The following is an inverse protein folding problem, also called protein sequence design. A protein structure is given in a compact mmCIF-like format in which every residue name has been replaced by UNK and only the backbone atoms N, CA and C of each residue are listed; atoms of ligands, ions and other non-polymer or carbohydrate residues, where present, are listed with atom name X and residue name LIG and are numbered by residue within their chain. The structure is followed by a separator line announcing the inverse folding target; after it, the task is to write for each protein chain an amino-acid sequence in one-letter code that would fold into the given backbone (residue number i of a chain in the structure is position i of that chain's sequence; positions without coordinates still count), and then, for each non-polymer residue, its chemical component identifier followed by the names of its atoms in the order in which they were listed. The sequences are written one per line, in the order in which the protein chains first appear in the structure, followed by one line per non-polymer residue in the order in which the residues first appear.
data_IF_661933879731
#
_entry.id   IF_661933879731
#
_cell.length_a   1.000
_cell.length_b   1.000
_cell.length_c   1.000
_cell.angle_alpha   90.00
_cell.angle_beta   90.00
_cell.angle_gamma   90.00
#
_symmetry.space_group_name_H-M   'P 1'
#
loop_
_entity.id
_entity.type
_entity.pdbx_description
1 polymer ?
#
# COMPACT_ATOMS: atom_id res chain seq x y z
N UNK A 1 20.32 13.07 17.30
CA UNK A 1 19.45 13.46 16.19
C UNK A 1 20.32 13.95 15.13
N UNK A 2 19.52 12.40 14.02
CA UNK A 2 20.31 12.69 12.52
C UNK A 2 20.02 13.60 11.94
N UNK A 3 21.04 14.46 11.20
CA UNK A 3 20.74 15.13 10.26
C UNK A 3 19.80 15.03 8.88
N UNK A 4 19.51 16.26 8.44
CA UNK A 4 18.89 15.61 7.00
C UNK A 4 19.90 14.76 5.99
N UNK A 5 21.40 15.42 6.40
CA UNK A 5 22.36 15.16 5.20
C UNK A 5 22.78 13.33 5.38
N UNK A 6 22.59 12.66 6.49
CA UNK A 6 22.43 11.65 6.58
C UNK A 6 21.66 10.53 5.94
N UNK A 7 20.69 11.10 5.53
CA UNK A 7 19.62 10.21 4.71
C UNK A 7 20.05 9.88 3.54
N UNK A 8 20.77 11.31 3.12
CA UNK A 8 20.79 11.63 1.04
C UNK A 8 22.56 11.00 0.80
N UNK A 9 22.84 9.88 2.04
CA UNK A 9 24.62 8.96 1.88
C UNK A 9 24.70 7.97 0.57
N UNK A 10 23.27 7.60 -0.14
CA UNK A 10 23.09 6.82 -1.29
C UNK A 10 22.50 7.22 -2.52
N UNK A 11 22.35 8.41 -2.74
CA UNK A 11 22.10 8.90 -4.14
C UNK A 11 23.08 9.20 -4.72
N UNK A 12 23.51 8.45 -5.88
CA UNK A 12 24.46 8.78 -6.83
C UNK A 12 24.10 10.13 -7.31
N UNK A 13 24.80 11.16 -7.61
CA UNK A 13 25.07 12.41 -8.11
C UNK A 13 25.24 12.62 -9.16
N UNK A 14 23.14 12.03 -9.35
CA UNK A 14 22.47 12.74 -10.62
C UNK A 14 21.57 13.64 -10.15
N UNK A 15 21.91 14.99 -10.51
CA UNK A 15 21.11 16.21 -10.15
C UNK A 15 20.01 16.06 -9.04
N UNK A 16 19.55 15.97 -7.96
CA UNK A 16 18.50 15.82 -7.50
C UNK A 16 17.24 16.43 -8.17
N UNK A 17 16.73 15.83 -9.04
CA UNK A 17 15.16 16.25 -9.23
C UNK A 17 14.33 16.78 -8.45
N UNK A 18 14.46 16.57 -7.06
CA UNK A 18 13.57 17.13 -5.37
C UNK A 18 14.50 16.92 -4.67
N UNK A 19 13.88 17.44 -3.79
CA UNK A 19 14.61 17.80 -2.46
C UNK A 19 13.57 17.95 -1.23
N UNK A 20 14.21 17.72 0.41
CA UNK A 20 13.66 18.22 1.34
C UNK A 20 12.81 19.14 1.63
N UNK A 21 11.97 19.77 1.95
CA UNK A 21 11.74 21.41 2.56
C UNK A 21 10.63 20.70 3.85
N UNK A 22 10.85 21.53 4.97
CA UNK A 22 9.52 21.74 5.55
C UNK A 22 9.06 22.45 5.27
N UNK A 23 7.47 22.38 5.07
CA UNK A 23 6.24 23.27 4.51
C UNK A 23 5.28 23.46 6.07
N UNK A 24 4.95 24.59 6.32
CA UNK A 24 4.44 24.91 7.77
C UNK A 24 3.00 24.22 7.71
N UNK A 25 2.42 23.52 8.46
CA UNK A 25 1.19 23.20 8.27
C UNK A 25 1.04 21.39 7.95
N UNK A 26 2.24 21.44 7.13
CA UNK A 26 2.25 20.32 6.58
C UNK A 26 3.82 19.35 6.93
N UNK A 27 4.50 19.43 7.81
CA UNK A 27 6.24 19.16 7.91
C UNK A 27 7.00 18.69 6.80
N UNK A 28 7.32 18.15 6.87
CA UNK A 28 8.26 17.73 5.63
C UNK A 28 7.79 17.13 4.45
N UNK A 29 8.25 17.49 3.41
CA UNK A 29 7.95 17.21 1.88
C UNK A 29 8.70 17.38 1.08
N UNK A 30 8.27 16.39 0.14
CA UNK A 30 9.32 16.94 -1.31
C UNK A 30 9.10 17.84 -2.17
N UNK A 31 9.82 18.30 -2.35
CA UNK A 31 9.77 19.89 -3.67
C UNK A 31 10.73 20.05 -4.64
N UNK A 32 9.65 20.43 -5.81
CA UNK A 32 10.96 20.47 -7.18
C UNK A 32 11.88 21.15 -6.91
N UNK A 33 13.47 20.22 -7.69
CA UNK A 33 14.28 21.29 -7.50
C UNK A 33 15.10 22.01 -8.38
N UNK A 34 13.86 21.78 -9.71
CA UNK A 34 14.29 22.37 -11.07
C UNK A 34 12.46 22.54 -11.55
N UNK A 35 11.92 22.97 -12.73
CA UNK A 35 10.87 22.94 -13.16
C UNK A 35 11.18 21.63 -13.80
N UNK A 36 9.98 21.09 -13.92
CA UNK A 36 9.74 19.47 -14.35
C UNK A 36 8.70 19.35 -15.33
N UNK A 37 8.80 18.75 -16.13
CA UNK A 37 7.77 18.58 -17.25
C UNK A 37 6.68 17.33 -16.94
N UNK A 38 5.73 17.06 -17.44
CA UNK A 38 4.53 15.81 -17.45
C UNK A 38 5.23 14.99 -18.07
N UNK A 39 4.86 13.93 -17.11
CA UNK A 39 5.59 12.25 -17.25
C UNK A 39 7.22 12.04 -16.65
N UNK A 40 7.99 13.36 -16.40
CA UNK A 40 8.96 13.56 -15.59
C UNK A 40 9.31 11.83 -14.41
N UNK A 41 10.06 11.34 -14.65
CA UNK A 41 10.39 10.59 -13.03
C UNK A 41 10.95 11.30 -11.79
N UNK A 42 10.51 11.51 -10.79
CA UNK A 42 11.32 12.49 -9.68
C UNK A 42 11.54 11.47 -9.15
N UNK A 43 11.00 10.15 -8.75
CA UNK A 43 11.51 8.97 -7.80
C UNK A 43 11.94 7.52 -8.34
N UNK A 44 12.47 7.14 -7.95
CA UNK A 44 12.63 5.51 -7.84
C UNK A 44 13.19 5.17 -6.73
N UNK A 45 11.88 3.89 -5.64
CA UNK A 45 12.26 4.19 -4.15
C UNK A 45 12.81 2.61 -4.04
N UNK A 46 13.72 1.90 -3.62
CA UNK A 46 13.79 0.70 -3.53
C UNK A 46 12.99 0.37 -1.94
N UNK A 47 12.34 -0.77 -1.33
CA UNK A 47 11.47 -0.57 0.10
C UNK A 47 13.02 -1.62 0.87
N UNK A 48 12.89 -0.63 2.05
CA UNK A 48 14.20 -0.98 3.10
C UNK A 48 13.77 -2.39 3.75
N UNK A 49 12.21 -2.46 3.89
CA UNK A 49 11.06 -3.44 4.74
C UNK A 49 10.32 -4.22 3.46
N UNK A 50 9.89 -5.16 3.14
CA UNK A 50 8.62 -6.17 2.81
C UNK A 50 7.94 -6.87 3.50
N UNK A 51 6.54 -6.92 3.61
CA UNK A 51 5.81 -8.27 4.13
C UNK A 51 4.44 -8.12 3.65
N UNK A 52 3.67 -9.59 3.58
CA UNK A 52 3.36 -10.49 2.54
C UNK A 52 1.67 -9.83 3.28
N UNK A 53 0.97 -9.22 2.88
CA UNK A 53 -0.01 -9.33 3.15
C UNK A 53 -1.52 -10.35 3.11
N UNK A 54 -0.81 -11.27 2.53
CA UNK A 54 -1.69 -12.27 2.34
C UNK A 54 -1.97 -13.20 3.87
N UNK A 55 -2.89 -13.45 3.97
CA UNK A 55 -3.33 -14.18 5.39
C UNK A 55 -2.22 -15.80 5.56
N UNK A 56 -1.88 -15.72 6.90
CA UNK A 56 -1.08 -17.05 7.20
C UNK A 56 -2.47 -18.37 7.47
N UNK A 57 -2.00 -19.17 6.38
CA UNK A 57 -2.89 -20.54 6.18
C UNK A 57 -2.61 -21.20 7.43
N UNK A 58 -4.13 -21.29 8.05
CA UNK A 58 -4.05 -22.49 9.11
C UNK A 58 -3.05 -24.51 8.78
N UNK A 59 -2.24 -24.88 9.23
CA UNK A 59 -1.97 -26.05 9.12
C UNK A 59 -2.64 -26.84 9.00
N UNK A 60 -4.46 -27.09 9.30
CA UNK A 60 -5.16 -27.86 9.17
C UNK A 60 -6.66 -26.98 8.54
N UNK A 61 -6.93 -27.71 7.24
CA UNK A 61 -8.40 -27.51 6.64
C UNK A 61 -9.44 -27.26 7.64
N UNK A 62 -10.23 -25.97 7.60
CA UNK A 62 -11.12 -25.98 8.63
C UNK A 62 -12.13 -26.60 7.89
N UNK A 63 -12.91 -27.60 8.10
CA UNK A 63 -14.45 -28.50 7.29
C UNK A 63 -15.36 -26.85 6.95
N UNK A 64 -15.70 -25.91 7.60
CA UNK A 64 -16.51 -25.38 7.46
C UNK A 64 -17.04 -24.02 6.77
N UNK A 65 -16.03 -24.01 5.41
CA UNK A 65 -15.65 -22.85 4.58
C UNK A 65 -16.24 -23.40 3.10
N UNK A 66 -17.62 -23.07 2.77
CA UNK A 66 -18.52 -23.43 1.36
C UNK A 66 -17.74 -23.02 0.15
N UNK A 67 -17.72 -23.61 -1.00
CA UNK A 67 -17.18 -23.25 -2.18
C UNK A 67 -16.90 -22.25 -2.71
N UNK A 68 -18.14 -21.43 -2.65
CA UNK A 68 -18.04 -20.35 -3.28
C UNK A 68 -17.43 -19.49 -3.33
N UNK A 69 -16.26 -19.20 -2.07
CA UNK A 69 -15.82 -17.94 -2.29
C UNK A 69 -14.21 -18.18 -2.26
N UNK A 70 -13.69 -19.63 -3.07
CA UNK A 70 -12.35 -19.64 -3.30
C UNK A 70 -12.20 -18.32 -4.48
N UNK A 71 -11.27 -17.29 -4.12
CA UNK A 71 -10.94 -16.60 -5.11
C UNK A 71 -9.51 -17.64 -5.09
N UNK A 72 -9.44 -17.61 -6.60
CA UNK A 72 -7.70 -18.31 -7.03
C UNK A 72 -6.87 -17.82 -6.46
N UNK A 73 -6.21 -18.16 -4.96
CA UNK A 73 -5.32 -17.34 -4.53
C UNK A 73 -4.24 -18.19 -5.16
N UNK A 74 -3.65 -16.63 -6.14
CA UNK A 74 -2.14 -16.66 -6.61
C UNK A 74 -1.52 -16.97 -5.58
N UNK A 75 -0.51 -17.50 -5.90
CA UNK A 75 0.85 -17.79 -4.84
C UNK A 75 1.96 -16.77 -5.45
N UNK A 76 2.81 -16.16 -5.02
CA UNK A 76 3.91 -14.90 -4.73
C UNK A 76 5.07 -15.45 -4.49
N UNK A 77 5.92 -15.33 -5.06
CA UNK A 77 7.41 -15.60 -4.59
C UNK A 77 7.66 -14.60 -3.40
N UNK A 78 7.97 -15.26 -2.38
CA UNK A 78 8.43 -14.54 -0.79
C UNK A 78 8.96 -13.66 -0.84
N UNK A 79 10.05 -13.31 -2.19
CA UNK A 79 10.99 -12.21 -1.64
C UNK A 79 10.76 -10.97 -2.85
N UNK A 80 10.34 -11.35 -4.08
CA UNK A 80 10.27 -10.18 -4.72
C UNK A 80 8.59 -9.84 -5.01
N UNK A 81 7.58 -10.63 -4.61
CA UNK A 81 6.00 -10.41 -4.77
C UNK A 81 5.66 -11.10 -5.91
N UNK A 82 6.51 -11.28 -7.30
CA UNK A 82 5.81 -11.00 -8.41
C UNK A 82 5.04 -12.72 -8.44
N UNK A 83 3.91 -12.52 -9.02
CA UNK A 83 3.14 -14.05 -9.77
C UNK A 83 4.04 -15.17 -9.73
N UNK A 84 3.72 -16.30 -9.06
CA UNK A 84 4.14 -18.18 -9.81
C UNK A 84 3.64 -18.80 -10.09
N UNK A 85 4.01 -19.13 -11.49
CA UNK A 85 3.80 -20.06 -12.35
C UNK A 85 4.19 -21.41 -11.35
N UNK A 86 3.20 -22.39 -11.18
CA UNK A 86 3.73 -23.52 -10.50
C UNK A 86 4.18 -24.36 -11.64
N UNK A 87 3.94 -24.21 -12.79
CA UNK A 87 4.07 -25.47 -14.00
C UNK A 87 5.61 -24.61 -13.87
N UNK A 88 6.19 -23.93 -13.50
CA UNK A 88 7.64 -23.09 -13.82
C UNK A 88 8.60 -24.00 -13.32
N UNK A 89 9.65 -24.79 -14.15
CA UNK A 89 10.53 -25.68 -12.87
C UNK A 89 11.50 -24.50 -12.54
N UNK A 90 11.61 -22.92 -12.11
CA UNK A 90 12.09 -22.45 -12.05
C UNK A 90 12.05 -21.83 -10.05
N UNK A 91 10.74 -22.26 -9.46
CA UNK A 91 10.12 -22.23 -8.68
C UNK A 91 10.87 -23.39 -7.69
N UNK A 92 11.23 -22.44 -6.79
CA UNK A 92 11.83 -23.25 -5.32
C UNK A 92 11.75 -22.94 -4.22
N UNK A 93 11.32 -23.99 -3.31
CA UNK A 93 10.72 -23.41 -1.65
C UNK A 93 12.17 -23.53 -0.73
N UNK A 94 11.48 -22.80 0.10
CA UNK A 94 12.81 -22.60 1.29
C UNK A 94 13.29 -24.11 1.88
N UNK A 95 14.04 -24.41 2.43
CA UNK A 95 14.84 -25.15 2.78
C UNK A 95 14.54 -25.62 4.57
N UNK A 96 14.10 -24.71 4.97
CA UNK A 96 14.17 -24.71 6.74
C UNK A 96 12.50 -24.97 6.74
N UNK A 97 11.52 -24.72 5.99
CA UNK A 97 10.14 -24.85 6.08
C UNK A 97 10.22 -26.37 5.98
N UNK A 98 10.72 -26.76 4.27
CA UNK A 98 10.35 -27.62 3.89
C UNK A 98 11.03 -29.32 4.76
N UNK A 99 12.02 -28.72 5.65
CA UNK A 99 12.40 -29.92 6.31
C UNK A 99 11.80 -30.57 7.84
N UNK A 100 10.46 -29.10 8.40
CA UNK A 100 10.07 -29.61 9.18
C UNK A 100 8.67 -30.36 8.90
N UNK A 101 8.04 -30.71 7.81
CA UNK A 101 6.85 -31.02 6.49
C UNK A 101 7.53 -32.39 6.62
N UNK A 102 8.54 -32.71 5.72
CA UNK A 102 9.25 -33.91 5.91
C UNK A 102 9.34 -35.12 7.40
N UNK A 103 9.93 -34.19 8.30
CA UNK A 103 9.98 -34.73 9.64
C UNK A 103 8.21 -35.39 9.89
N UNK A 104 7.58 -34.41 9.94
CA UNK A 104 6.29 -35.05 10.03
C UNK A 104 5.90 -36.49 9.27
N UNK A 105 5.81 -36.02 8.13
CA UNK A 105 5.73 -37.39 7.13
C UNK A 105 6.16 -38.75 7.62
N UNK A 106 7.56 -38.46 8.11
CA UNK A 106 8.78 -39.81 8.73
C UNK A 106 7.63 -40.11 10.25
N UNK A 107 6.64 -39.10 10.54
CA UNK A 107 6.14 -40.04 11.72
C UNK A 107 4.59 -40.33 11.49
N UNK A 108 3.82 -41.10 10.27
CA UNK A 108 3.22 -41.70 10.01
C UNK A 108 2.22 -40.87 10.09
N UNK A 109 2.06 -39.40 9.82
CA UNK A 109 0.80 -38.77 8.99
C UNK A 109 0.08 -38.51 7.72
N UNK A 110 0.02 -40.16 6.86
CA UNK A 110 -0.71 -40.01 5.31
C UNK A 110 -1.47 -38.90 4.76
N UNK A 111 -0.86 -37.50 4.96
CA UNK A 111 -1.19 -36.41 4.45
C UNK A 111 -0.43 -35.78 3.31
N UNK A 112 -1.08 -35.53 2.06
CA UNK A 112 -0.12 -34.83 1.12
C UNK A 112 0.15 -33.79 1.16
N UNK A 113 1.67 -34.32 1.24
CA UNK A 113 2.66 -32.80 1.55
C UNK A 113 2.38 -31.51 0.81
N UNK A 114 1.32 -30.80 1.52
CA UNK A 114 1.60 -29.39 0.60
C UNK A 114 3.04 -28.70 0.66
N UNK A 115 3.74 -28.36 -0.73
CA UNK A 115 5.25 -28.25 -0.78
C UNK A 115 5.31 -26.97 0.62
N UNK A 116 6.72 -26.83 0.66
CA UNK A 116 6.84 -26.02 1.88
C UNK A 116 6.29 -24.06 1.42
N UNK A 117 5.84 -23.77 2.41
CA UNK A 117 4.59 -22.95 2.42
C UNK A 117 5.24 -21.35 1.78
N UNK A 118 7.30 -21.01 2.06
CA UNK A 118 7.82 -20.15 1.23
C UNK A 118 8.15 -20.44 0.01
N UNK A 119 7.62 -19.74 -1.26
CA UNK A 119 8.42 -20.28 -2.61
C UNK A 119 8.41 -18.89 -3.23
N UNK A 120 9.58 -19.45 -3.62
CA UNK A 120 10.52 -18.26 -4.58
C UNK A 120 10.73 -18.55 -5.98
N UNK A 121 10.90 -17.52 -6.70
CA UNK A 121 10.44 -17.14 -8.35
C UNK A 121 11.74 -17.88 -8.88
N UNK A 122 12.65 -18.49 -7.96
CA UNK A 122 13.93 -19.01 -8.26
C UNK A 122 15.27 -19.05 -7.29
N UNK A 123 16.24 -19.72 -7.43
CA UNK A 123 17.61 -19.74 -6.51
C UNK A 123 17.90 -18.49 -5.86
N UNK A 124 18.08 -17.66 -7.02
CA UNK A 124 18.34 -16.31 -7.18
C UNK A 124 17.61 -15.59 -5.42
N UNK A 125 16.11 -15.30 -6.14
CA UNK A 125 15.39 -14.97 -4.96
C UNK A 125 15.04 -15.42 -3.85
N UNK A 126 15.59 -16.66 -3.83
CA UNK A 126 15.71 -18.12 -2.50
C UNK A 126 17.24 -17.07 -1.96
N UNK A 127 18.30 -16.92 -2.64
CA UNK A 127 19.08 -16.82 -1.79
C UNK A 127 19.21 -15.49 -1.14
N UNK A 128 18.73 -14.38 -1.84
CA UNK A 128 18.43 -13.04 -1.65
C UNK A 128 17.86 -13.40 -0.14
N UNK A 129 16.56 -13.57 -0.05
CA UNK A 129 15.38 -14.24 1.00
C UNK A 129 16.48 -14.71 2.19
N UNK A 130 16.65 -15.71 1.79
CA UNK A 130 17.75 -16.31 3.21
C UNK A 130 19.03 -15.29 4.09
N UNK A 131 19.39 -14.13 3.31
CA UNK A 131 20.51 -13.53 3.38
C UNK A 131 19.72 -12.31 4.06
N UNK A 132 18.48 -12.01 3.74
CA UNK A 132 18.08 -10.92 4.17
C UNK A 132 16.39 -10.83 4.96
N UNK A 133 15.63 -10.77 4.22
CA UNK A 133 14.13 -11.10 4.68
C UNK A 133 13.44 -12.29 5.46
N UNK A 134 13.94 -13.27 4.80
CA UNK A 134 13.73 -14.57 5.23
C UNK A 134 15.08 -15.31 5.67
N UNK A 135 15.52 -14.60 6.74
CA UNK A 135 16.59 -15.24 8.03
C UNK A 135 15.99 -16.85 8.97
N UNK A 136 16.59 -17.65 9.39
CA UNK A 136 16.33 -18.97 10.31
C UNK A 136 15.31 -18.27 11.17
N UNK A 137 15.49 -17.18 11.54
CA UNK A 137 14.84 -16.78 12.38
C UNK A 137 13.50 -16.38 12.16
N UNK A 138 13.03 -15.59 11.46
CA UNK A 138 11.83 -15.17 10.22
C UNK A 138 10.93 -16.41 10.27
N UNK A 139 11.76 -17.29 9.43
CA UNK A 139 10.94 -18.83 8.78
C UNK A 139 10.47 -19.03 10.21
N UNK A 140 10.93 -19.42 11.13
CA UNK A 140 10.77 -20.31 12.17
C UNK A 140 9.56 -19.09 13.30
N UNK A 141 9.84 -17.82 13.36
CA UNK A 141 8.71 -16.83 13.95
C UNK A 141 7.46 -17.05 13.07
N UNK A 142 7.22 -17.11 11.51
CA UNK A 142 6.21 -16.69 10.66
C UNK A 142 5.28 -18.43 10.78
N UNK A 143 6.23 -19.27 10.93
CA UNK A 143 5.44 -21.02 10.99
C UNK A 143 4.99 -21.09 12.37
N UNK A 144 5.48 -20.25 13.56
CA UNK A 144 5.34 -20.65 14.84
C UNK A 144 3.72 -19.44 15.35
N UNK A 145 3.35 -18.05 14.16
CA UNK A 145 2.57 -17.60 14.42
C UNK A 145 1.67 -18.10 13.59
N UNK A 146 1.42 -18.77 12.43
CA UNK A 146 0.71 -19.61 11.52
C UNK A 146 0.17 -20.52 12.69
N UNK A 147 0.95 -21.42 13.22
CA UNK A 147 0.45 -22.29 14.34
C UNK A 147 -0.14 -21.75 15.64
N UNK A 148 -0.07 -20.48 15.68
CA UNK A 148 -0.72 -20.21 16.78
C UNK A 148 -2.31 -19.84 16.38
N UNK A 149 -3.36 -20.34 16.70
CA UNK A 149 -4.55 -20.70 16.77
C UNK A 149 -5.05 -20.54 18.19
N UNK A 150 -5.70 -19.48 18.44
CA UNK A 150 -6.68 -18.70 19.48
C UNK A 150 -7.89 -19.39 19.46
N UNK A 151 -7.93 -20.35 19.58
CA UNK A 151 -9.29 -21.20 19.68
C UNK A 151 -9.76 -20.44 20.99
N UNK A 152 -9.72 -19.62 21.81
CA UNK A 152 -10.75 -19.21 22.96
C UNK A 152 -10.41 -17.56 22.79
N UNK A 153 -10.01 -17.01 22.25
CA UNK A 153 -9.97 -15.17 22.69
C UNK A 153 -11.03 -14.44 21.35
N UNK A 154 -11.53 -13.84 22.08
CA UNK A 154 -12.88 -12.54 21.59
C UNK A 154 -12.18 -11.72 20.62
N UNK A 155 -10.93 -11.54 20.39
CA UNK A 155 -10.54 -10.76 19.38
C UNK A 155 -10.67 -10.82 18.33
N UNK A 156 -11.45 -11.84 17.63
CA UNK A 156 -12.04 -12.33 16.40
C UNK A 156 -12.17 -11.10 15.40
N UNK A 157 -12.67 -9.74 16.05
CA UNK A 157 -13.16 -8.99 14.80
C UNK A 157 -11.71 -8.10 14.52
N UNK A 158 -10.33 -8.41 14.98
CA UNK A 158 -9.25 -7.80 14.71
C UNK A 158 -8.59 -8.83 13.98
N UNK A 159 -8.16 -10.44 13.92
CA UNK A 159 -7.83 -11.09 13.91
C UNK A 159 -6.61 -11.11 12.51
N UNK A 160 -6.96 -11.15 11.17
CA UNK A 160 -6.44 -10.23 10.04
C UNK A 160 -5.57 -9.64 9.95
N UNK A 161 -5.96 -8.11 10.88
CA UNK A 161 -5.16 -6.61 11.09
C UNK A 161 -3.87 -7.59 12.25
N UNK A 162 -3.94 -8.07 13.12
CA UNK A 162 -3.53 -8.53 14.07
C UNK A 162 -1.99 -9.25 13.29
N UNK A 163 -2.61 -10.50 12.09
CA UNK A 163 -1.52 -11.18 11.84
C UNK A 163 -0.86 -10.27 10.99
N UNK A 164 -1.32 -8.75 10.19
CA UNK A 164 -0.65 -8.26 9.49
C UNK A 164 0.59 -7.22 9.86
N UNK A 165 0.09 -6.65 11.08
CA UNK A 165 1.15 -6.19 12.46
C UNK A 165 1.99 -6.97 12.98
N UNK A 166 1.60 -8.37 12.91
CA UNK A 166 2.59 -9.41 13.53
C UNK A 166 3.69 -9.94 12.41
N UNK A 167 3.47 -9.85 10.96
CA UNK A 167 4.17 -9.85 10.03
C UNK A 167 5.18 -8.52 9.93
N UNK A 168 4.83 -7.32 9.98
CA UNK A 168 4.99 -6.45 9.86
C UNK A 168 6.16 -6.46 11.17
N UNK A 169 5.94 -6.62 12.30
CA UNK A 169 7.11 -6.54 13.92
C UNK A 169 8.17 -7.33 13.47
N UNK A 170 7.66 -8.60 13.05
CA UNK A 170 8.75 -9.91 12.52
C UNK A 170 9.75 -9.02 11.37
N UNK A 171 9.32 -8.66 10.99
CA UNK A 171 9.99 -8.18 9.54
C UNK A 171 11.09 -7.21 10.14
N UNK A 172 11.01 -5.93 10.76
CA UNK A 172 10.81 -5.03 11.54
C UNK A 172 12.21 -5.34 12.84
N UNK A 173 11.86 -6.12 13.52
CA UNK A 173 12.95 -6.81 14.23
C UNK A 173 14.19 -7.46 13.50
N UNK A 174 13.82 -8.11 12.49
CA UNK A 174 14.68 -8.98 11.50
C UNK A 174 15.31 -7.49 11.04
N UNK A 175 14.92 -6.39 10.44
CA UNK A 175 15.72 -5.44 10.04
C UNK A 175 16.72 -4.65 10.66
N UNK A 176 16.41 -4.61 11.99
CA UNK A 176 17.16 -4.28 13.16
C UNK A 176 18.09 -5.35 13.31
N UNK A 177 18.34 -6.74 13.15
CA UNK A 177 19.39 -7.37 13.41
C UNK A 177 20.10 -7.54 11.93
N UNK A 178 19.48 -7.42 10.62
CA UNK A 178 20.29 -7.94 9.01
C UNK A 178 20.82 -6.90 8.68
N UNK A 179 20.36 -5.00 8.97
CA UNK A 179 20.77 -3.74 8.25
C UNK A 179 20.53 -2.82 9.31
N UNK A 180 21.24 -2.53 10.77
CA UNK A 180 20.65 -1.81 11.37
C UNK A 180 20.79 -0.17 11.04
N UNK A 181 21.22 0.08 10.01
CA UNK A 181 21.33 1.33 8.99
C UNK A 181 19.91 1.65 8.57
N UNK A 182 19.12 0.47 8.06
CA UNK A 182 18.16 0.84 7.10
C UNK A 182 16.93 0.55 8.52
N UNK A 183 17.20 0.01 9.59
CA UNK A 183 16.44 0.21 10.42
C UNK A 183 16.39 1.89 11.67
N UNK A 184 17.76 2.19 11.73
CA UNK A 184 17.30 3.61 11.82
C UNK A 184 16.60 4.50 10.93
N UNK A 185 16.73 4.05 10.14
CA UNK A 185 15.94 4.85 8.84
C UNK A 185 14.41 4.72 8.87
N UNK A 186 13.92 3.36 9.36
CA UNK A 186 12.80 3.14 9.51
C UNK A 186 12.57 4.18 10.74
N UNK A 187 13.22 4.08 11.89
CA UNK A 187 12.95 4.69 12.90
C UNK A 187 13.04 6.28 12.64
N UNK A 188 13.33 6.89 11.48
CA UNK A 188 13.49 8.64 11.47
C UNK A 188 11.71 8.76 11.16
N UNK A 189 11.08 7.78 10.07
CA UNK A 189 10.47 7.97 9.38
C UNK A 189 9.05 8.59 10.25
N UNK A 190 7.70 9.16 9.45
CA UNK A 190 6.76 9.93 10.37
C UNK A 190 5.80 8.59 11.47
N UNK A 191 5.24 8.97 12.24
CA UNK A 191 4.65 8.06 13.24
C UNK A 191 5.62 8.03 14.87
N UNK A 192 4.52 9.46 15.39
CA UNK A 192 5.13 9.32 17.19
C UNK A 192 4.90 7.75 17.66
N UNK A 193 5.73 8.05 18.69
CA UNK A 193 5.34 6.77 19.78
C UNK A 193 4.20 6.98 20.28
N UNK A 194 3.03 6.23 20.58
CA UNK A 194 1.74 6.78 22.02
C UNK A 194 2.52 6.94 23.20
N UNK A 195 2.00 7.64 23.87
CA UNK A 195 2.22 8.37 25.54
C UNK A 195 2.39 6.87 26.10
N UNK A 196 1.59 5.83 25.93
CA UNK A 196 1.63 4.94 26.02
C UNK A 196 1.29 3.64 25.46
N UNK A 197 1.61 2.33 25.37
CA UNK A 197 1.20 1.00 23.86
C UNK A 197 -0.28 1.26 24.51
N UNK A 198 -0.64 0.34 23.07
CA UNK A 198 -2.14 0.21 23.15
C UNK A 198 -2.06 -1.22 23.29
N UNK A 199 -3.60 -1.53 23.23
CA UNK A 199 -3.49 -3.08 23.77
C UNK A 199 -3.51 -4.24 22.03
N UNK A 200 -3.03 -3.67 21.29
CA UNK A 200 -1.97 -4.05 19.81
C UNK A 200 -0.74 -4.50 20.38
N UNK A 201 0.03 -3.45 20.51
CA UNK A 201 1.20 -3.26 20.98
C UNK A 201 1.71 -4.63 22.37
N UNK A 202 0.68 -3.68 23.35
CA UNK A 202 0.77 -4.92 24.38
C UNK A 202 0.58 -7.01 23.75
N UNK A 203 -0.34 -6.72 23.28
CA UNK A 203 -0.71 -8.19 23.05
C UNK A 203 0.78 -8.73 22.19
N UNK A 204 0.59 -8.22 20.83
CA UNK A 204 1.65 -8.51 19.36
C UNK A 204 3.01 -8.78 20.34
N UNK A 205 3.83 -7.85 21.47
CA UNK A 205 5.11 -7.96 21.82
C UNK A 205 4.88 -8.86 22.22
N UNK A 206 3.97 -9.82 23.40
CA UNK A 206 4.07 -10.88 24.50
C UNK A 206 4.06 -11.72 23.35
N UNK A 207 3.15 -11.96 22.43
CA UNK A 207 2.88 -13.17 21.44
C UNK A 207 4.12 -13.44 20.84
N UNK A 208 4.50 -12.90 19.90
CA UNK A 208 6.11 -12.67 19.64
C UNK A 208 7.18 -13.02 20.55
N UNK A 209 7.60 -12.44 21.37
CA UNK A 209 8.10 -12.41 22.77
C UNK A 209 8.06 -14.15 23.22
N UNK A 210 6.64 -14.60 23.46
CA UNK A 210 6.34 -15.95 24.21
C UNK A 210 6.64 -17.17 22.83
N UNK A 211 6.17 -17.01 21.67
CA UNK A 211 6.72 -18.00 20.86
C UNK A 211 8.06 -17.68 19.78
N UNK A 212 8.37 -16.76 19.75
CA UNK A 212 9.69 -16.86 18.88
C UNK A 212 10.54 -15.58 18.99
N UNK A 213 10.99 -15.21 19.85
CA UNK A 213 11.98 -13.82 20.76
C UNK A 213 12.52 -13.99 19.83
N UNK A 214 13.18 -12.33 19.36
CA UNK A 214 13.88 -12.39 18.49
C UNK A 214 15.79 -12.39 19.29
N UNK A 215 16.49 -12.86 18.40
CA UNK A 215 17.77 -13.00 18.68
C UNK A 215 18.15 -11.83 19.08
N UNK A 216 19.11 -11.50 20.45
CA UNK A 216 20.00 -10.53 20.39
C UNK A 216 20.62 -9.69 19.46
N UNK A 217 20.45 -8.69 18.94
CA UNK A 217 21.68 -7.64 18.24
C UNK A 217 23.30 -8.61 18.89
N UNK A 218 23.88 -9.25 17.94
CA UNK A 218 25.29 -9.23 18.13
C UNK A 218 26.50 -7.99 18.15
N UNK A 219 26.58 -7.54 19.25
CA UNK A 219 28.32 -7.65 19.63
C UNK A 219 28.77 -5.69 18.67
N UNK A 220 28.25 -5.05 19.03
CA UNK A 220 29.01 -4.01 18.80
C UNK A 220 28.24 -2.72 20.18
N UNK A 221 29.16 -1.87 20.40
CA UNK A 221 28.32 -1.18 21.69
C UNK A 221 27.94 0.36 20.79
N UNK A 222 27.83 0.03 19.42
CA UNK A 222 27.22 0.75 18.50
C UNK A 222 25.34 0.57 18.29
N UNK A 223 24.52 -0.23 18.95
CA UNK A 223 23.16 -0.53 19.26
C UNK A 223 22.83 -0.49 20.81
N UNK A 224 22.25 0.68 21.04
CA UNK A 224 21.77 0.97 22.14
C UNK A 224 20.10 0.94 21.95
N UNK A 225 19.74 -0.19 21.23
CA UNK A 225 18.01 -0.18 21.67
C UNK A 225 17.68 -1.50 21.52
N UNK A 226 16.94 -1.95 22.86
CA UNK A 226 16.30 -3.14 23.11
C UNK A 226 14.75 -3.57 22.66
N UNK A 227 14.90 -4.44 22.12
CA UNK A 227 13.37 -4.82 21.53
C UNK A 227 12.21 -4.90 22.92
N UNK A 228 11.99 -3.76 23.43
CA UNK A 228 11.02 -3.45 24.16
C UNK A 228 9.77 -3.00 23.43
N UNK A 229 8.85 -3.09 24.82
CA UNK A 229 7.35 -2.60 23.99
C UNK A 229 6.95 -1.23 23.66
N UNK A 230 7.69 -0.19 23.93
CA UNK A 230 7.87 1.12 23.27
C UNK A 230 8.32 1.08 22.47
N UNK A 231 9.56 0.11 21.76
CA UNK A 231 9.90 0.23 20.83
C UNK A 231 8.65 -0.48 19.64
N UNK A 232 8.00 -1.29 20.18
CA UNK A 232 7.16 -2.11 19.62
C UNK A 232 5.78 -1.72 19.25
N UNK A 233 5.13 -0.49 19.99
CA UNK A 233 4.20 0.30 20.13
C UNK A 233 4.48 1.83 18.86
N UNK A 234 6.01 2.37 19.17
CA UNK A 234 6.92 2.91 18.00
C UNK A 234 6.72 2.23 16.52
N UNK A 235 7.24 1.03 16.59
CA UNK A 235 7.30 0.25 15.15
C UNK A 235 5.94 0.06 14.36
N UNK A 236 4.74 0.11 15.33
CA UNK A 236 3.59 -0.22 14.86
C UNK A 236 2.77 1.32 13.76
N UNK A 237 3.12 2.20 15.23
CA UNK A 237 3.01 3.83 14.71
C UNK A 237 3.30 4.53 13.24
N UNK A 238 4.98 3.56 12.92
CA UNK A 238 5.59 4.02 11.63
C UNK A 238 4.56 3.21 10.92
N UNK A 239 4.35 1.79 10.64
CA UNK A 239 3.75 0.72 9.45
C UNK A 239 2.52 1.55 9.50
N UNK A 240 1.57 2.14 10.33
CA UNK A 240 0.64 3.06 10.12
C UNK A 240 0.78 4.02 9.31
N UNK A 241 1.36 4.64 9.04
CA UNK A 241 1.35 6.06 8.23
C UNK A 241 2.82 5.77 7.03
N UNK A 242 3.51 4.46 7.21
CA UNK A 242 4.72 4.68 6.11
C UNK A 242 4.36 3.39 4.97
N UNK A 243 3.47 2.68 5.13
CA UNK A 243 3.22 1.25 4.58
C UNK A 243 2.47 1.33 2.80
N UNK A 244 2.96 1.09 2.10
CA UNK A 244 2.95 1.15 0.63
C UNK A 244 2.35 -0.75 0.31
N UNK A 245 1.14 -0.71 -0.28
CA UNK A 245 0.45 -1.45 -0.61
C UNK A 245 1.28 -2.29 -2.23
N UNK A 246 1.89 -2.93 -2.12
CA UNK A 246 1.81 -3.25 -3.88
C UNK A 246 0.44 -4.25 -4.00
N UNK A 247 0.12 -3.90 -4.99
CA UNK A 247 -1.68 -3.97 -5.44
C UNK A 247 -1.29 -5.96 -6.35
N UNK A 248 -2.58 -6.37 -6.21
CA UNK A 248 -2.68 -7.52 -7.01
C UNK A 248 -2.76 -6.56 -8.23
N UNK A 249 -2.48 -7.34 -9.49
CA UNK A 249 -3.58 -6.94 -11.00
C UNK A 249 -4.91 -7.24 -10.61
N UNK A 250 -5.06 -5.89 -11.32
CA UNK A 250 -6.69 -5.50 -11.62
C UNK A 250 -7.78 -6.70 -11.84
N UNK A 251 -8.64 -7.16 -10.95
CA UNK A 251 -9.55 -7.53 -11.49
C UNK A 251 -10.70 -8.01 -12.77
N UNK A 252 -11.32 -8.57 -13.21
CA UNK A 252 -12.13 -8.20 -14.11
C UNK A 252 -13.19 -7.11 -13.66
N UNK A 253 -13.55 -7.83 -11.83
CA UNK A 253 -14.83 -7.20 -11.69
C UNK A 253 -14.21 -6.08 -10.83
N UNK A 254 -13.10 -5.02 -11.26
CA UNK A 254 -12.55 -4.12 -10.51
C UNK A 254 -12.05 -4.30 -9.11
N UNK A 255 -11.68 -5.33 -8.64
CA UNK A 255 -11.71 -5.53 -7.33
C UNK A 255 -10.07 -5.82 -7.24
N UNK A 256 -9.22 -5.14 -6.86
CA UNK A 256 -8.10 -4.91 -6.08
C UNK A 256 -7.50 -5.43 -5.08
N UNK A 257 -6.85 -6.45 -4.59
CA UNK A 257 -6.41 -6.77 -3.36
C UNK A 257 -4.82 -6.38 -2.98
N UNK A 258 -4.58 -6.34 -1.63
CA UNK A 258 -2.99 -5.65 -1.28
C UNK A 258 -2.35 -7.61 -1.56
N UNK A 259 -1.25 -7.30 -2.32
CA UNK A 259 -0.35 -8.77 -1.92
C UNK A 259 0.80 -8.62 -0.99
N UNK A 260 1.14 -7.03 -0.89
CA UNK A 260 2.56 -7.13 0.35
C UNK A 260 2.29 -5.66 0.51
N UNK A 261 2.66 -5.58 1.63
CA UNK A 261 3.59 -3.54 1.96
C UNK A 261 4.85 -3.84 2.19
N UNK A 262 5.33 -2.19 1.94
CA UNK A 262 6.86 -1.85 1.57
C UNK A 262 6.87 -0.55 2.34
N UNK A 263 8.06 -0.50 3.14
CA UNK A 263 8.37 0.55 3.67
C UNK A 263 9.41 1.19 2.38
N UNK A 264 9.23 2.45 1.93
CA UNK A 264 9.85 3.11 1.14
C UNK A 264 10.56 4.79 2.03
N UNK A 265 11.58 4.89 1.80
CA UNK A 265 12.41 5.91 2.99
C UNK A 265 11.89 6.86 2.39
N UNK A 266 12.20 6.78 1.08
CA UNK A 266 12.24 8.03 0.47
C UNK A 266 10.70 8.40 0.07
N UNK A 267 9.87 7.47 -0.59
CA UNK A 267 8.21 7.79 -1.10
C UNK A 267 7.46 8.62 0.01
N UNK A 268 7.99 8.17 1.68
CA UNK A 268 6.98 8.54 2.46
C UNK A 268 7.54 9.53 2.65
N UNK A 269 8.39 10.90 1.83
CA UNK A 269 8.17 11.98 2.26
C UNK A 269 7.06 12.55 1.37
N UNK A 270 6.56 12.02 0.59
CA UNK A 270 5.47 12.66 -0.33
C UNK A 270 4.18 12.80 0.75
N UNK A 271 3.78 13.98 1.04
CA UNK A 271 2.15 14.46 1.29
C UNK A 271 1.17 13.75 -0.08
N UNK A 272 0.03 14.27 0.84
CA UNK A 272 -1.39 13.73 0.32
C UNK A 272 -1.71 15.31 -0.22
N UNK A 273 -2.25 15.50 -1.54
CA UNK A 273 -3.38 16.45 -2.21
C UNK A 273 -4.69 15.43 -2.76
N UNK A 274 -5.69 15.84 -3.04
CA UNK A 274 -6.85 15.05 -3.22
C UNK A 274 -7.06 15.48 -5.10
N UNK A 275 -5.95 16.43 -5.23
CA UNK A 275 -5.57 16.22 -6.58
C UNK A 275 -4.06 16.76 -6.73
N UNK A 276 -3.51 15.47 -7.02
CA UNK A 276 -1.91 15.02 -7.06
C UNK A 276 -1.63 15.78 -8.44
N UNK A 277 -0.83 16.03 -7.97
CA UNK A 277 0.45 16.19 -9.31
C UNK A 277 1.55 15.97 -9.83
N UNK A 278 1.32 14.34 -8.55
CA UNK A 278 2.06 12.56 -9.04
C UNK A 278 1.66 12.19 -8.90
N UNK A 279 1.86 10.91 -9.46
CA UNK A 279 1.50 8.99 -8.92
C UNK A 279 2.40 8.57 -9.12
N UNK A 280 2.32 6.93 -8.67
CA UNK A 280 3.14 6.33 -8.33
C UNK A 280 2.78 5.16 -8.99
N UNK A 281 3.95 4.24 -9.27
CA UNK A 281 3.92 3.09 -10.54
C UNK A 281 4.21 2.07 -9.78
N UNK A 282 4.06 0.65 -9.20
CA UNK A 282 4.53 -0.09 -9.28
C UNK A 282 4.50 -1.47 -10.47
N UNK A 283 5.95 -2.07 -10.63
CA UNK A 283 5.91 -2.96 -12.11
C UNK A 283 5.94 -4.37 -11.39
N UNK A 284 5.91 -5.11 -10.39
CA UNK A 284 5.91 -6.32 -10.16
C UNK A 284 5.89 -7.21 -11.03
N UNK A 285 5.00 -7.18 -11.80
CA UNK A 285 4.75 -8.40 -12.83
C UNK A 285 5.40 -8.43 -14.12
N UNK A 286 5.80 -7.26 -13.91
CA UNK A 286 6.42 -6.18 -15.22
C UNK A 286 7.62 -7.68 -16.17
N UNK A 287 7.35 -7.86 -17.65
CA UNK A 287 7.89 -9.16 -17.95
C UNK A 287 10.06 -8.07 -17.81
N UNK A 288 10.67 -9.22 -17.50
CA UNK A 288 12.10 -9.04 -17.64
C UNK A 288 12.75 -8.73 -18.66
N UNK A 289 12.06 -8.52 -19.36
CA UNK A 289 12.76 -7.20 -20.53
C UNK A 289 13.50 -5.60 -20.35
N UNK A 290 12.60 -5.46 -19.17
CA UNK A 290 13.12 -4.62 -18.32
C UNK A 290 14.70 -4.49 -18.20
N UNK A 291 15.37 -3.99 -18.42
CA UNK A 291 16.64 -4.38 -18.15
C UNK A 291 17.14 -4.55 -16.60
N UNK A 292 17.64 -5.48 -16.38
CA UNK A 292 18.35 -6.39 -15.39
C UNK A 292 19.07 -6.10 -13.87
N UNK A 293 18.90 -4.02 -14.23
CA UNK A 293 19.27 -3.56 -13.19
C UNK A 293 17.80 -3.37 -12.37
N UNK A 294 16.55 -3.26 -12.71
CA UNK A 294 15.44 -2.99 -12.40
C UNK A 294 14.67 -4.07 -10.46
N UNK A 295 14.93 -3.35 -9.92
CA UNK A 295 14.23 -4.52 -8.57
C UNK A 295 12.44 -4.26 -9.09
N UNK A 296 11.61 -5.53 -9.17
CA UNK A 296 9.80 -5.65 -9.40
C UNK A 296 9.69 -4.82 -8.15
N UNK A 297 10.43 -4.58 -7.59
CA UNK A 297 9.10 -4.08 -5.62
C UNK A 297 9.85 -2.63 -5.66
N UNK A 298 10.49 -2.00 -6.50
CA UNK A 298 10.65 -0.32 -6.61
C UNK A 298 9.30 0.27 -6.44
N UNK A 299 9.68 1.43 -6.51
CA UNK A 299 8.16 2.21 -6.33
C UNK A 299 8.83 3.37 -7.17
N UNK A 300 8.22 3.71 -8.64
CA UNK A 300 8.23 4.78 -9.34
C UNK A 300 7.30 5.78 -9.45
N UNK A 301 7.53 7.17 -9.33
CA UNK A 301 6.67 8.39 -9.16
C UNK A 301 7.14 8.96 -10.15
N UNK A 302 5.85 9.10 -10.81
CA UNK A 302 6.08 10.12 -12.14
C UNK A 302 5.32 11.68 -11.85
N UNK A 303 5.36 12.45 -12.54
CA UNK A 303 4.72 13.83 -13.03
C UNK A 303 3.45 13.71 -13.65
N UNK A 304 2.71 14.38 -13.28
CA UNK A 304 0.81 13.77 -14.08
C UNK A 304 1.17 15.26 -14.87
N UNK A 305 1.49 16.36 -14.86
CA UNK A 305 1.53 17.76 -15.52
C UNK A 305 3.04 18.47 -15.04
N UNK A 306 3.41 19.99 -15.97
CA UNK A 306 4.05 20.53 -15.06
C UNK A 306 4.08 20.92 -14.22
N UNK A 307 5.50 20.74 -13.34
CA UNK A 307 5.57 21.38 -12.25
C UNK A 307 6.73 22.60 -12.07
N UNK A 308 6.15 23.59 -11.81
CA UNK A 308 7.42 25.11 -10.97
C UNK A 308 8.47 24.43 -10.10
N UNK A 309 9.41 25.02 -10.01
CA UNK A 309 10.65 25.08 -9.27
C UNK A 309 10.11 25.15 -8.07
N UNK A 310 10.38 24.84 -6.56
CA UNK A 310 10.15 24.84 -5.62
C UNK A 310 8.76 24.46 -5.25
N UNK A 311 7.83 24.09 -5.64
CA UNK A 311 6.17 23.56 -5.67
C UNK A 311 6.41 22.21 -5.37
N UNK A 312 5.38 21.78 -3.71
CA UNK A 312 5.38 20.37 -3.44
C UNK A 312 4.74 19.40 -4.24
N UNK A 313 5.56 18.41 -4.38
CA UNK A 313 5.08 17.30 -5.40
C UNK A 313 4.39 15.76 -4.20
N UNK A 314 3.21 15.70 -4.60
CA UNK A 314 1.82 15.27 -4.02
C UNK A 314 1.85 14.14 -4.47
N UNK A 315 1.20 13.13 -3.79
CA UNK A 315 0.26 11.54 -4.22
C UNK A 315 -0.88 12.06 -3.73
N UNK A 316 -1.98 11.25 -4.22
CA UNK A 316 -3.18 10.75 -3.45
C UNK A 316 -2.86 9.76 -2.72
N UNK A 317 -3.18 9.43 -1.41
CA UNK A 317 -3.30 8.38 -0.22
C UNK A 317 -4.12 7.55 -0.84
N UNK A 318 -4.99 7.70 -1.54
CA UNK A 318 -6.31 6.72 -1.85
C UNK A 318 -6.87 6.56 -3.38
N UNK A 319 -7.29 6.43 -4.08
CA UNK A 319 -8.57 6.38 -4.65
C UNK A 319 -9.12 7.92 -5.35
N UNK A 320 -8.97 8.64 -6.47
CA UNK A 320 -9.13 10.29 -6.11
C UNK A 320 -10.47 10.26 -6.61
N UNK A 321 -11.57 9.24 -6.41
CA UNK A 321 -13.19 9.13 -7.68
C UNK A 321 -13.64 9.36 -5.84
N UNK A 322 -13.08 9.07 -4.45
CA UNK A 322 -13.90 8.86 -3.05
C UNK A 322 -14.29 10.69 -3.13
N UNK A 323 -15.89 10.47 -2.47
CA UNK A 323 -16.04 11.87 -1.85
C UNK A 323 -15.43 12.64 -0.95
N UNK A 324 -15.87 14.03 -0.70
CA UNK A 324 -15.23 14.85 -0.02
C UNK A 324 -15.19 14.50 2.16
N UNK A 325 -16.18 14.00 2.11
CA UNK A 325 -16.31 13.10 3.41
C UNK A 325 -15.87 11.74 3.84
N UNK A 326 -15.55 10.52 2.81
CA UNK A 326 -15.00 9.81 2.61
C UNK A 326 -13.39 9.99 2.92
N UNK A 327 -12.97 11.13 1.92
CA UNK A 327 -11.62 11.67 1.88
C UNK A 327 -11.35 12.34 3.91
N UNK A 328 -12.25 13.12 4.10
CA UNK A 328 -11.66 13.65 5.35
C UNK A 328 -11.62 12.79 6.31
N UNK A 329 -12.92 12.10 6.70
CA UNK A 329 -12.82 10.92 7.46
C UNK A 329 -11.55 9.58 7.37
N UNK A 330 -11.11 8.98 6.30
CA UNK A 330 -10.15 8.47 6.45
C UNK A 330 -8.70 9.37 6.65
N UNK A 331 -8.58 10.53 6.10
CA UNK A 331 -7.20 11.51 6.71
C UNK A 331 -7.45 11.56 7.96
N UNK A 332 -8.49 11.90 8.28
CA UNK A 332 -8.12 11.66 10.20
C UNK A 332 -7.95 10.55 10.82
N UNK A 333 -8.22 9.49 10.48
CA UNK A 333 -8.77 8.15 11.76
C UNK A 333 -7.32 7.72 11.02
N UNK A 334 -6.66 7.54 9.37
CA UNK A 334 -5.67 6.61 9.22
C UNK A 334 -4.51 7.59 9.43
N UNK A 335 -4.73 8.81 9.10
CA UNK A 335 -3.40 10.05 9.13
C UNK A 335 -3.26 10.98 9.73
N UNK A 336 -4.16 10.97 10.91
CA UNK A 336 -4.21 12.01 11.33
C UNK A 336 -4.07 13.88 11.62
N UNK A 337 -4.58 13.86 10.41
CA UNK A 337 -4.80 15.86 9.87
C UNK A 337 -5.99 15.42 8.83
N UNK A 338 -6.55 16.95 8.98
CA UNK A 338 -7.46 17.34 7.51
C UNK A 338 -6.83 17.91 6.37
N UNK A 339 -7.25 17.80 5.78
CA UNK A 339 -7.02 18.18 4.23
C UNK A 339 -7.55 19.79 3.97
N UNK A 340 -6.76 20.59 3.64
CA UNK A 340 -7.09 22.20 2.97
C UNK A 340 -7.05 22.10 1.51
N UNK A 341 -6.55 21.47 0.70
CA UNK A 341 -6.37 21.29 -0.48
C UNK A 341 -7.47 22.22 -0.95
N UNK A 342 -7.32 22.73 -2.50
CA UNK A 342 -8.16 23.45 -3.17
C UNK A 342 -9.67 22.47 -3.32
N UNK A 343 -9.87 21.45 -3.79
CA UNK A 343 -10.59 20.80 -4.10
C UNK A 343 -11.70 20.57 -2.79
N UNK A 344 -10.76 20.25 -1.54
CA UNK A 344 -11.49 20.16 -0.10
C UNK A 344 -12.45 21.43 0.02
N UNK A 345 -11.59 22.62 -0.50
CA UNK A 345 -12.68 23.96 0.29
C UNK A 345 -13.49 23.85 -0.48
N UNK A 346 -13.61 24.02 -2.32
CA UNK A 346 -14.64 24.04 -3.14
C UNK A 346 -15.93 22.61 -2.84
N UNK A 347 -15.61 21.29 -2.49
CA UNK A 347 -16.62 20.44 -1.88
C UNK A 347 -17.17 20.26 -0.51
N UNK A 348 -16.22 20.55 0.68
CA UNK A 348 -16.88 21.50 1.75
C UNK A 348 -18.23 22.27 1.37
N UNK A 349 -18.12 22.79 0.68
CA UNK A 349 -19.37 24.22 0.60
C UNK A 349 -20.45 23.45 -0.10
N UNK A 350 -20.31 22.06 -0.42
CA UNK A 350 -21.77 21.54 -1.14
C UNK A 350 -22.24 20.83 -0.36
N UNK A 351 -21.78 20.10 0.66
CA UNK A 351 -22.46 19.65 1.87
C UNK A 351 -23.90 20.33 2.75
N UNK A 352 -23.40 21.90 2.40
CA UNK A 352 -24.61 22.41 2.74
C UNK A 352 -26.09 22.39 2.20
N UNK A 353 -25.85 22.30 0.93
CA UNK A 353 -26.89 21.87 -0.23
C UNK A 353 -27.65 20.77 -0.11
N UNK A 354 -27.53 19.01 0.40
CA UNK A 354 -27.89 18.09 0.93
C UNK A 354 -28.46 17.89 2.02
N UNK A 355 -29.00 18.89 2.53
CA UNK A 355 -29.53 19.26 3.69
C UNK A 355 -30.75 18.13 3.83
N UNK A 356 -31.04 17.23 4.71
CA UNK A 356 -32.29 16.31 5.24
C UNK A 356 -33.11 15.60 3.98
N UNK A 357 -32.82 14.25 3.33
CA UNK A 357 -33.38 13.51 3.88
C UNK A 357 -33.04 12.21 4.18
N UNK A 358 -33.20 12.25 5.93
CA UNK A 358 -33.03 10.94 6.55
C UNK A 358 -34.22 10.21 6.34
N UNK A 359 -33.96 8.95 6.14
CA UNK A 359 -34.77 8.18 5.51
C UNK A 359 -35.41 7.68 6.98
N UNK A 360 -36.50 8.07 7.20
CA UNK A 360 -37.89 7.65 8.19
C UNK A 360 -38.58 6.23 7.16
N UNK A 361 -37.66 5.03 7.54
CA UNK A 361 -38.36 4.03 7.45
C UNK A 361 -39.09 3.49 8.47
N UNK A 362 -40.89 4.24 8.42
CA UNK A 362 -41.75 3.68 8.90
C UNK A 362 -42.20 2.40 8.01
N UNK A 363 -42.33 1.72 8.80
CA UNK A 363 -43.58 0.01 7.95
C UNK A 363 -44.66 0.62 7.79
N UNK A 364 -45.39 0.55 6.49
CA UNK A 364 -46.88 0.08 6.74
C UNK A 364 -47.38 -0.59 5.50
N UNK A 365 -47.71 -1.87 5.76
CA UNK A 365 -48.86 -2.65 5.38
C UNK A 365 -49.42 -2.03 4.56
N UNK A 366 -49.72 -2.95 2.78
CA UNK A 366 -51.31 -3.07 2.24
C UNK A 366 -52.12 -2.08 1.63
N UNK A 367 -51.84 -1.75 0.49
CA UNK A 367 -53.62 -2.13 0.10
C UNK A 367 -53.16 -1.67 -1.59
N UNK A 368 -53.97 -2.63 -2.30
CA UNK A 368 -54.64 -2.22 -3.86
C UNK A 368 -55.10 -0.99 -4.18
N UNK A 369 -55.10 0.08 -5.25
CA UNK A 369 -55.59 -0.45 -6.54
C UNK A 369 -55.85 0.71 -7.28
N UNK A 370 -56.06 0.36 -8.92
CA UNK A 370 -56.17 0.97 -9.91
C UNK A 370 -55.60 2.29 -10.34
N UNK A 371 -55.50 2.39 -11.55
CA UNK A 371 -55.70 3.69 -12.65
C UNK A 371 -56.15 4.81 -12.38
N UNK A 372 -55.27 5.66 -13.16
CA UNK A 372 -55.31 6.67 -13.82
C UNK A 372 -54.59 7.11 -15.12
N UNK A 373 -54.47 6.81 -16.26
CA UNK A 373 -54.28 7.97 -17.27
C UNK A 373 -54.13 9.13 -17.36
N UNK A 374 -53.23 9.94 -17.76
CA UNK A 374 -53.19 11.48 -17.92
C UNK A 374 -51.71 11.96 -18.59
N UNK A 375 -51.81 12.07 -20.03
CA UNK A 375 -51.57 13.12 -20.93
C UNK A 375 -50.13 14.06 -20.08
N UNK A 376 -49.53 14.05 -21.09
CA UNK A 376 -48.36 15.26 -21.39
C UNK A 376 -48.82 16.65 -21.27
N UNK A 377 -48.27 17.92 -20.66
CA UNK A 377 -48.07 19.03 -21.65
C UNK A 377 -46.62 19.29 -21.25
N UNK A 378 -46.09 19.44 -22.42
CA UNK A 378 -44.73 20.27 -22.71
C UNK A 378 -44.73 21.49 -22.47
N UNK A 379 -43.86 22.00 -21.44
CA UNK A 379 -44.12 23.12 -21.39
C UNK A 379 -41.89 23.54 -21.14
N UNK A 380 -41.64 23.85 -22.47
CA UNK A 380 -40.61 24.30 -22.64
C UNK A 380 -40.61 26.09 -21.52
N UNK A 381 -39.97 25.96 -20.90
CA UNK A 381 -38.96 27.01 -19.85
C UNK A 381 -37.91 27.26 -19.94
N UNK A 382 -37.39 27.80 -20.73
CA UNK A 382 -36.00 28.50 -20.84
C UNK A 382 -35.58 28.43 -19.23
N UNK A 383 -35.01 27.74 -18.77
CA UNK A 383 -34.20 27.85 -17.45
C UNK A 383 -32.67 28.13 -17.58
N UNK A 384 -32.09 29.31 -17.25
CA UNK A 384 -31.03 30.40 -17.58
C UNK A 384 -29.64 28.63 -16.87
N UNK A 385 -28.95 28.74 -17.51
CA UNK A 385 -27.73 28.02 -17.20
C UNK A 385 -27.14 28.62 -16.38
N UNK A 386 -27.21 28.52 -14.78
CA UNK A 386 -26.21 29.00 -13.79
C UNK A 386 -25.18 28.52 -13.59
N UNK A 387 -24.67 29.29 -14.53
CA UNK A 387 -23.00 29.29 -14.43
C UNK A 387 -22.47 28.93 -12.96
N UNK A 388 -23.33 29.08 -11.76
CA UNK A 388 -22.50 28.37 -10.38
C UNK A 388 -22.20 27.40 -9.88
N UNK A 389 -22.76 25.75 -11.27
CA UNK A 389 -22.27 24.76 -10.51
C UNK A 389 -21.16 24.41 -11.45
N UNK A 390 -20.57 25.16 -12.28
CA UNK A 390 -19.11 24.41 -13.01
C UNK A 390 -17.95 24.24 -11.71
N UNK A 391 -17.86 22.55 -11.43
CA UNK A 391 -16.65 22.24 -10.83
C UNK A 391 -15.69 22.43 -11.32
N UNK A 392 -14.81 23.18 -10.65
CA UNK A 392 -12.99 24.23 -10.86
C UNK A 392 -12.25 22.48 -11.02
N UNK A 393 -12.23 21.50 -11.05
CA UNK A 393 -11.87 20.75 -10.89
C UNK A 393 -11.44 19.17 -11.90
N UNK A 394 -13.24 19.70 -12.96
CA UNK A 394 -14.01 18.61 -14.03
C UNK A 394 -12.56 18.08 -14.33
N UNK A 395 -11.94 19.55 -14.86
CA UNK A 395 -10.56 19.01 -15.97
C UNK A 395 -9.87 18.06 -15.35
N UNK A 396 -9.27 18.15 -13.85
CA UNK A 396 -8.41 16.89 -13.48
C UNK A 396 -9.40 15.40 -13.44
N UNK A 397 -10.38 15.64 -13.76
CA UNK A 397 -10.82 14.17 -13.65
C UNK A 397 -11.19 13.74 -15.61
N UNK A 398 -11.21 14.67 -16.11
CA UNK A 398 -11.63 14.40 -17.33
C UNK A 398 -10.07 13.71 -18.15
N UNK A 399 -9.29 14.12 -18.12
CA UNK A 399 -7.76 14.43 -18.22
C UNK A 399 -6.92 13.08 -17.66
N UNK A 400 -7.15 13.28 -16.46
CA UNK A 400 -5.94 12.17 -15.51
C UNK A 400 -6.51 10.88 -14.63
N UNK A 401 -8.06 10.77 -14.95
CA UNK A 401 -8.64 9.72 -14.57
C UNK A 401 -8.66 8.57 -15.24
N UNK A 402 -8.63 7.33 -15.23
CA UNK A 402 -8.50 6.71 -16.23
C UNK A 402 -10.07 6.17 -16.20
N UNK A 403 -10.44 6.11 -17.64
CA UNK A 403 -11.86 6.05 -17.78
C UNK A 403 -12.41 4.13 -18.09
N UNK A 404 -11.29 3.49 -17.90
CA UNK A 404 -12.00 1.93 -18.15
C UNK A 404 -12.60 1.62 -16.49
N UNK A 405 -13.69 0.82 -16.86
CA UNK A 405 -14.71 0.56 -15.83
C UNK A 405 -13.82 -0.11 -15.07
N UNK A 406 -14.37 0.61 -13.38
CA UNK A 406 -14.11 -0.01 -12.11
C UNK A 406 -12.54 -0.01 -11.69
N UNK A 407 -11.63 0.93 -12.86
CA UNK A 407 -10.37 1.01 -12.61
C UNK A 407 -9.73 2.37 -11.52
N UNK A 408 -10.36 3.46 -11.61
CA UNK A 408 -10.58 4.28 -10.32
C UNK A 408 -8.58 4.94 -10.51
N UNK A 409 -7.99 4.51 -11.30
CA UNK A 409 -6.70 5.04 -11.78
C UNK A 409 -6.38 6.39 -11.74
N UNK A 410 -5.16 6.66 -11.72
CA UNK A 410 -4.58 8.26 -12.15
C UNK A 410 -3.82 8.18 -13.36
N UNK A 411 -4.05 8.73 -14.57
CA UNK A 411 -3.01 8.76 -15.90
C UNK A 411 -1.89 9.92 -15.53
N UNK A 412 -0.53 9.37 -15.93
CA UNK A 412 0.76 9.96 -15.92
C UNK A 412 0.99 9.88 -17.59
N UNK A 413 1.34 11.04 -18.31
CA UNK A 413 2.26 10.51 -19.34
C UNK A 413 3.61 9.82 -18.98
N UNK A 414 3.76 9.14 -20.35
CA UNK A 414 5.48 8.13 -20.13
C UNK A 414 6.03 9.25 -20.16
N UNK A 415 7.60 8.63 -19.71
CA UNK A 415 8.36 9.18 -19.55
C UNK A 415 9.11 10.15 -20.91
N UNK A 416 9.24 11.35 -20.93
CA UNK A 416 9.82 12.45 -21.99
C UNK A 416 11.31 11.35 -22.72
N UNK A 417 10.57 11.33 -23.91
CA UNK A 417 11.93 10.90 -24.76
C UNK A 417 12.28 12.32 -25.63
N UNK A 418 13.74 12.40 -25.42
CA UNK A 418 14.75 13.39 -26.41
C UNK A 418 14.33 14.74 -25.34
N UNK A 419 13.47 15.13 -24.37
CA UNK A 419 12.99 16.32 -24.04
C UNK A 419 11.53 16.60 -24.14
N UNK A 420 11.22 15.69 -25.13
CA UNK A 420 9.89 16.21 -25.73
C UNK A 420 8.90 15.29 -25.19
N UNK A 421 7.67 16.07 -24.26
CA UNK A 421 6.61 15.07 -23.70
C UNK A 421 6.25 13.84 -24.44
N UNK A 422 5.73 13.31 -23.99
CA UNK A 422 4.45 12.21 -24.46
C UNK A 422 3.44 12.29 -24.32
N UNK A 423 2.60 11.97 -25.72
CA UNK A 423 1.34 12.45 -25.58
C UNK A 423 0.23 10.85 -25.15
N UNK A 424 1.62 9.93 -25.08
CA UNK A 424 0.61 8.48 -24.52
C UNK A 424 0.78 8.99 -22.70
N UNK A 425 -0.78 8.52 -22.09
CA UNK A 425 -0.26 8.14 -20.83
C UNK A 425 -0.98 6.98 -20.44
N UNK A 426 -0.20 6.68 -19.09
CA UNK A 426 -0.50 5.07 -18.64
C UNK A 426 -1.01 5.94 -17.44
N UNK A 427 -2.10 4.14 -17.26
CA UNK A 427 -2.60 4.42 -15.63
C UNK A 427 -1.96 2.96 -14.87
N UNK A 428 -2.08 4.00 -13.95
CA UNK A 428 -1.01 3.51 -12.76
C UNK A 428 -1.37 2.54 -11.89
N UNK A 429 -2.82 2.35 -12.00
CA UNK A 429 -3.58 1.08 -11.60
C UNK A 429 -3.78 -0.08 -12.43
N UNK A 430 -4.36 -0.06 -14.12
CA UNK A 430 -4.44 -0.78 -14.80
C UNK A 430 -3.48 -1.05 -15.84
N UNK A 431 -2.72 -0.31 -15.81
CA UNK A 431 -1.23 0.24 -16.81
C UNK A 431 -2.08 0.24 -18.27
N UNK A 432 -3.29 0.49 -18.86
CA UNK A 432 -3.74 0.68 -19.46
C UNK A 432 -3.02 2.13 -20.06
N UNK A 433 -2.86 2.30 -21.45
CA UNK A 433 -2.52 3.75 -22.31
C UNK A 433 -3.34 4.24 -23.26
N UNK A 434 -3.54 5.36 -23.37
CA UNK A 434 -4.28 6.73 -23.42
C UNK A 434 -3.54 7.40 -23.96
N UNK A 435 -3.89 7.57 -25.14
CA UNK A 435 -3.17 9.38 -25.89
C UNK A 435 -3.86 10.34 -25.38
N UNK A 436 -3.49 11.57 -25.20
CA UNK A 436 -3.70 12.90 -25.18
C UNK A 436 -3.96 13.23 -26.33
N UNK A 437 -5.10 13.13 -26.62
CA UNK A 437 -6.07 13.71 -27.36
C UNK A 437 -5.97 14.96 -26.77
N UNK A 438 -5.31 15.87 -26.89
CA UNK A 438 -6.02 17.15 -26.20
C UNK A 438 -7.10 17.69 -27.30
N UNK A 439 -8.37 18.88 -26.50
CA UNK A 439 -8.86 18.75 -26.86
C UNK A 439 -8.67 20.34 -28.11
#
# INVERSE_FOLDING_TARGET
MLSAEDIHGQTTAATAVVRMAEIEGRGRALVASKALRAGEVVLRDSPILLYSAIPLKPSSPSPSLSPSHRHQHRDYCSNCFRILEHSSPSVVSCPSCSCTAAAAAVLGGGGGGEAGEYLFCGPNCRSAALASSHTPWVCQALSRLRDYCPSSLPLLHHHQERQLQARFLVAAYNLAIVSPSNFRILLCLQGKSPAQPDDAALFLHALIFSLCPPPAPHGSAEYDFSFSLELTAALLAKDKLNAFGLMEPLAKDGERSVRAYGIYPNASFFNHDCLPNACRFDYVDASATATASECNTDLVVRVIHDIPQGREICLSYFPVNLNHSDRQRRLREDYGFICTCDRCKVEANWLDDEGDEEEEEEEEEEAMDEDHDQLMEDSTEDGGVNEENNFPHAYFFLRYMCNRKNCWGTLAPLPPSNGIPSSVMECNVCGDMKNDDAP
#
